data_IF_335898092609
#
_entry.id   IF_335898092609
#
_cell.length_a   1.000
_cell.length_b   1.000
_cell.length_c   1.000
_cell.angle_alpha   90.00
_cell.angle_beta   90.00
_cell.angle_gamma   90.00
#
_symmetry.space_group_name_H-M   'P 1'
#
loop_
_entity.id
_entity.type
_entity.pdbx_description
1 polymer ?
#
# COMPACT_ATOMS: atom_id res chain seq x y z
N UNK A 1 23.18 12.13 -7.80
CA UNK A 1 21.66 11.98 -7.92
C UNK A 1 21.32 13.64 -8.15
N UNK A 2 21.34 14.13 -9.60
CA UNK A 2 21.04 15.61 -9.38
C UNK A 2 19.44 15.57 -9.76
N UNK A 3 19.43 16.95 -8.79
CA UNK A 3 17.80 17.15 -8.33
C UNK A 3 17.79 18.05 -9.27
N UNK A 4 17.93 18.44 -10.17
CA UNK A 4 17.55 19.60 -11.32
C UNK A 4 17.39 19.10 -12.59
N UNK A 5 16.85 17.41 -12.31
CA UNK A 5 16.73 16.70 -13.61
C UNK A 5 15.28 16.22 -13.67
N UNK A 6 14.74 15.70 -12.61
CA UNK A 6 13.52 15.76 -12.15
C UNK A 6 12.61 17.49 -12.89
N UNK A 7 11.82 17.19 -13.95
CA UNK A 7 11.28 17.90 -14.73
C UNK A 7 9.95 17.49 -14.11
N UNK A 8 9.61 17.36 -12.76
CA UNK A 8 8.22 16.89 -12.51
C UNK A 8 7.61 18.08 -12.67
N UNK A 9 6.22 17.82 -13.58
CA UNK A 9 5.67 18.75 -14.12
C UNK A 9 4.68 19.22 -12.63
N UNK A 10 4.42 20.33 -12.84
CA UNK A 10 3.05 20.09 -11.52
C UNK A 10 1.74 19.18 -11.57
N UNK A 11 2.21 18.51 -11.55
CA UNK A 11 1.63 17.10 -11.39
C UNK A 11 0.49 17.16 -10.70
N UNK A 12 -1.00 17.47 -11.38
CA UNK A 12 -1.99 17.54 -10.13
C UNK A 12 -2.30 15.64 -10.05
N UNK A 13 -1.43 15.32 -9.01
CA UNK A 13 -1.57 14.14 -8.89
C UNK A 13 -3.54 13.66 -8.48
N UNK A 14 -3.44 12.62 -9.55
CA UNK A 14 -4.84 11.90 -8.98
C UNK A 14 -5.35 11.43 -7.68
N UNK A 15 -6.14 11.36 -7.25
CA UNK A 15 -7.26 10.45 -6.91
C UNK A 15 -6.35 9.13 -6.53
N UNK A 16 -6.73 8.53 -7.75
CA UNK A 16 -5.64 6.91 -7.75
C UNK A 16 -4.30 7.25 -7.81
N UNK A 17 -3.49 8.11 -7.44
CA UNK A 17 -1.85 8.18 -7.65
C UNK A 17 -2.06 8.73 -6.37
N UNK A 18 -2.70 8.55 -5.56
CA UNK A 18 -2.42 8.80 -3.78
C UNK A 18 -3.08 7.69 -3.53
N UNK A 19 -4.12 7.00 -3.84
CA UNK A 19 -4.48 5.29 -3.48
C UNK A 19 -3.41 4.55 -3.62
N UNK A 20 -2.62 4.19 -4.97
CA UNK A 20 -1.97 3.60 -5.00
C UNK A 20 -0.48 4.02 -4.16
N UNK A 21 -0.47 5.58 -3.91
CA UNK A 21 0.69 5.34 -2.76
C UNK A 21 0.56 5.42 -1.54
N UNK A 22 -1.06 5.22 -0.90
CA UNK A 22 -1.06 4.95 0.89
C UNK A 22 -0.98 3.18 0.68
N UNK A 23 -1.42 2.74 -0.57
CA UNK A 23 -1.42 1.19 -0.58
C UNK A 23 0.43 0.68 -1.07
N UNK A 24 1.31 1.00 -1.48
CA UNK A 24 2.91 1.10 -1.67
C UNK A 24 2.94 0.35 -2.66
N UNK A 25 1.42 0.75 -3.83
CA UNK A 25 1.20 0.16 -5.10
C UNK A 25 2.19 1.25 -6.24
N UNK A 26 2.30 2.49 -5.66
CA UNK A 26 2.90 3.27 -6.52
C UNK A 26 4.16 2.88 -7.35
N UNK A 27 4.91 2.96 -8.93
CA UNK A 27 6.35 3.24 -9.25
C UNK A 27 7.10 4.17 -7.95
N UNK A 28 8.25 3.42 -7.74
CA UNK A 28 9.21 4.40 -6.77
C UNK A 28 9.37 5.62 -7.34
N UNK A 29 9.26 6.01 -8.52
CA UNK A 29 9.64 7.34 -9.08
C UNK A 29 8.20 7.89 -8.52
N UNK A 30 7.04 7.52 -9.28
CA UNK A 30 6.43 8.16 -8.68
C UNK A 30 5.90 8.38 -7.12
N UNK A 31 6.20 7.43 -6.01
CA UNK A 31 5.99 7.50 -4.78
C UNK A 31 7.16 8.99 -4.69
N UNK A 32 8.16 8.42 -4.74
CA UNK A 32 9.04 9.46 -4.36
C UNK A 32 8.80 11.50 -4.76
N UNK A 33 7.91 11.40 -6.10
CA UNK A 33 7.59 12.54 -6.43
C UNK A 33 6.27 13.12 -5.60
N UNK A 34 5.04 12.14 -5.19
CA UNK A 34 4.23 12.05 -4.26
C UNK A 34 4.73 13.32 -2.86
N UNK A 35 6.18 12.10 -2.50
CA UNK A 35 6.66 12.38 -1.06
C UNK A 35 7.32 13.68 -1.15
N UNK A 36 7.39 13.66 -2.47
CA UNK A 36 8.54 15.74 -2.64
C UNK A 36 7.09 16.90 -2.54
N UNK A 37 6.12 16.47 -3.68
CA UNK A 37 4.81 17.42 -3.83
C UNK A 37 4.05 16.98 -2.31
N UNK A 38 4.18 16.55 -1.10
CA UNK A 38 3.21 16.06 -0.17
C UNK A 38 4.54 17.06 0.74
N UNK A 39 5.81 17.80 0.89
CA UNK A 39 6.60 18.74 1.55
C UNK A 39 5.69 20.16 1.17
N UNK A 40 5.19 21.10 0.14
CA UNK A 40 5.08 22.14 -0.18
C UNK A 40 3.74 22.25 -0.54
N UNK A 41 3.10 21.00 -1.00
CA UNK A 41 1.39 20.91 -1.19
C UNK A 41 0.87 20.19 -0.24
N UNK A 42 0.17 21.70 0.46
CA UNK A 42 -1.04 21.38 1.72
C UNK A 42 -2.45 20.95 1.49
N UNK A 43 -2.78 21.06 -0.04
CA UNK A 43 -4.39 20.48 -0.53
C UNK A 43 -3.98 19.44 -0.41
N UNK A 44 -2.85 18.85 -1.04
CA UNK A 44 -2.28 17.54 -1.44
C UNK A 44 -2.51 16.16 -0.11
N UNK A 45 -1.63 16.95 0.77
CA UNK A 45 -1.95 16.41 2.03
C UNK A 45 -2.84 16.67 2.56
N UNK A 46 -3.72 16.90 2.94
CA UNK A 46 -5.19 17.44 3.32
C UNK A 46 -6.32 15.75 2.80
N UNK A 47 -5.83 15.86 1.38
CA UNK A 47 -6.59 14.98 0.66
C UNK A 47 -5.81 13.75 0.91
N UNK A 48 -4.73 12.90 1.52
CA UNK A 48 -3.84 12.03 1.53
C UNK A 48 -4.63 11.64 3.26
N UNK A 49 -4.42 12.97 3.92
CA UNK A 49 -5.00 12.21 5.32
C UNK A 49 -6.32 11.91 5.61
N UNK A 50 -7.14 12.83 4.63
CA UNK A 50 -8.71 12.56 4.48
C UNK A 50 -8.31 10.74 3.74
N UNK A 51 -8.06 10.63 3.08
CA UNK A 51 -8.25 8.79 2.68
C UNK A 51 -7.28 7.90 3.88
N UNK A 52 -5.97 8.22 4.26
CA UNK A 52 -5.81 7.24 5.39
C UNK A 52 -6.94 7.58 6.77
N UNK A 53 -7.67 8.65 6.76
CA UNK A 53 -8.47 8.56 7.82
C UNK A 53 -9.68 7.81 7.49
N UNK A 54 -10.29 7.56 6.25
CA UNK A 54 -11.11 6.66 5.71
C UNK A 54 -10.66 5.12 5.45
N UNK A 55 -9.64 4.65 5.29
CA UNK A 55 -8.95 3.53 5.58
C UNK A 55 -8.52 3.29 7.15
N UNK A 56 -8.34 4.05 7.75
CA UNK A 56 -8.49 3.47 9.38
C UNK A 56 -9.76 3.29 9.75
N UNK A 57 -10.62 3.92 9.28
CA UNK A 57 -11.97 3.30 9.66
C UNK A 57 -12.48 2.44 9.04
N UNK A 58 -12.58 2.33 7.58
CA UNK A 58 -12.71 0.62 7.10
C UNK A 58 -11.70 -0.64 7.84
N UNK A 59 -10.39 -0.38 8.33
CA UNK A 59 -10.05 -1.47 9.10
C UNK A 59 -10.31 -1.42 10.15
N UNK A 60 -11.01 -0.47 11.12
CA UNK A 60 -11.39 -0.84 12.35
C UNK A 60 -12.70 -1.34 12.46
N UNK A 61 -13.51 -2.03 11.14
CA UNK A 61 -14.47 -2.58 11.64
C UNK A 61 -14.59 -3.94 11.71
N UNK A 62 -15.20 -4.36 12.71
CA UNK A 62 -15.10 -5.58 12.89
C UNK A 62 -16.17 -7.05 12.39
N UNK A 63 -15.04 -7.35 11.61
CA UNK A 63 -15.26 -8.39 11.11
C UNK A 63 -15.78 -9.85 11.49
N UNK A 64 -16.62 -10.62 11.00
CA UNK A 64 -16.75 -12.39 11.78
C UNK A 64 -15.77 -12.88 11.40
N UNK A 65 -15.35 -13.79 12.83
CA UNK A 65 -14.24 -14.70 12.23
C UNK A 65 -14.11 -15.57 11.81
N UNK A 66 -13.07 -16.09 10.84
CA UNK A 66 -13.15 -17.04 9.93
C UNK A 66 -13.58 -18.40 10.45
N UNK A 67 -14.48 -19.14 9.61
CA UNK A 67 -14.78 -20.57 9.42
C UNK A 67 -13.35 -21.46 10.60
N UNK A 68 -13.50 -22.02 11.47
CA UNK A 68 -12.18 -23.41 12.12
C UNK A 68 -11.74 -23.83 10.57
N UNK A 69 -12.41 -24.40 9.84
CA UNK A 69 -12.26 -24.94 8.46
C UNK A 69 -11.56 -24.18 7.68
N UNK A 70 -11.75 -22.88 7.50
CA UNK A 70 -11.20 -21.85 6.42
C UNK A 70 -9.66 -22.02 7.26
N UNK A 71 -9.47 -22.08 8.42
CA UNK A 71 -8.20 -21.80 9.40
C UNK A 71 -7.89 -23.16 9.14
N UNK A 72 -7.96 -24.18 8.98
CA UNK A 72 -7.29 -25.63 9.24
C UNK A 72 -6.82 -26.07 7.92
N UNK A 73 -7.16 -25.31 6.80
CA UNK A 73 -7.09 -25.60 5.70
C UNK A 73 -5.78 -24.42 5.24
N UNK A 74 -5.95 -23.37 5.53
CA UNK A 74 -4.71 -22.35 5.12
C UNK A 74 -3.41 -23.24 5.74
N UNK A 75 -3.85 -23.32 7.13
CA UNK A 75 -2.50 -24.49 7.96
C UNK A 75 -1.97 -25.40 7.31
N UNK A 76 -2.94 -26.58 6.65
CA UNK A 76 -2.88 -27.70 5.95
C UNK A 76 -2.06 -27.63 4.82
N UNK A 77 -1.94 -26.24 3.74
CA UNK A 77 -1.77 -25.58 2.32
C UNK A 77 -0.02 -25.28 2.98
N UNK A 78 0.25 -24.47 4.15
CA UNK A 78 0.82 -24.10 4.86
C UNK A 78 2.08 -25.11 5.15
N UNK A 79 1.75 -25.79 5.91
CA UNK A 79 3.03 -27.32 6.60
C UNK A 79 3.32 -28.42 5.36
N UNK A 80 2.22 -28.46 4.15
CA UNK A 80 2.85 -29.39 2.46
C UNK A 80 3.99 -28.12 1.89
N UNK A 81 3.51 -26.96 2.25
CA UNK A 81 4.57 -26.03 0.98
C UNK A 81 5.64 -26.21 1.72
N UNK A 82 6.40 -26.41 3.45
CA UNK A 82 7.30 -26.52 4.34
C UNK A 82 8.22 -27.54 3.88
N UNK A 83 7.06 -28.71 4.00
CA UNK A 83 7.79 -30.08 3.33
C UNK A 83 8.08 -30.16 1.92
N UNK A 84 7.27 -29.85 1.05
CA UNK A 84 8.31 -29.52 0.22
C UNK A 84 9.47 -28.61 -0.51
N UNK A 85 9.84 -27.86 0.50
CA UNK A 85 10.81 -26.52 0.36
C UNK A 85 11.96 -27.67 0.93
N UNK A 86 11.74 -28.22 2.24
CA UNK A 86 12.87 -29.34 3.09
C UNK A 86 13.02 -30.24 2.28
N UNK A 87 12.59 -31.20 1.32
CA UNK A 87 13.02 -32.29 0.65
C UNK A 87 14.04 -31.78 -0.72
N UNK A 88 13.60 -30.19 -1.13
CA UNK A 88 14.28 -30.00 -2.40
C UNK A 88 15.68 -29.03 -1.98
N UNK A 89 16.04 -28.69 0.11
CA UNK A 89 17.40 -28.46 0.59
C UNK A 89 18.13 -29.39 0.66
#
# INVERSE_FOLDING_TARGET
MNLKQLNLPMHNFTSEDLLQYLYNEASTEKAAAIGVALLSDWSLREKLEMMKGAQAELNSVKLLSPRKQTLDNILNYAEKSIEAFSEKA
#
